data_IF_876858946977
#
_entry.id   IF_876858946977
#
_cell.length_a   1.000
_cell.length_b   1.000
_cell.length_c   1.000
_cell.angle_alpha   90.00
_cell.angle_beta   90.00
_cell.angle_gamma   90.00
#
_symmetry.space_group_name_H-M   'P 1'
#
loop_
_entity.id
_entity.type
_entity.pdbx_description
1 polymer ?
#
# COMPACT_ATOMS: atom_id res chain seq x y z
N UNK A 1 -13.70 -17.42 30.02
CA UNK A 1 -13.59 -18.17 28.51
C UNK A 1 -14.18 -17.56 27.07
N UNK A 2 -15.44 -16.82 27.39
CA UNK A 2 -15.98 -16.36 25.77
C UNK A 2 -15.45 -15.56 25.59
N UNK A 3 -14.29 -14.51 25.96
CA UNK A 3 -13.58 -13.53 25.19
C UNK A 3 -12.69 -13.90 24.19
N UNK A 4 -12.04 -14.95 23.69
CA UNK A 4 -10.85 -15.40 23.31
C UNK A 4 -11.17 -16.41 21.37
N UNK A 5 -12.63 -16.51 21.55
CA UNK A 5 -13.69 -16.56 21.00
C UNK A 5 -13.94 -15.54 19.73
N UNK A 6 -14.80 -14.83 20.66
CA UNK A 6 -15.13 -12.89 19.82
C UNK A 6 -13.77 -13.03 19.64
N UNK A 7 -12.45 -12.27 20.00
CA UNK A 7 -11.85 -11.63 19.67
C UNK A 7 -10.88 -12.42 18.36
N UNK A 8 -10.95 -14.13 18.36
CA UNK A 8 -10.32 -14.71 16.87
C UNK A 8 -11.26 -14.35 16.09
N UNK A 9 -12.71 -13.84 16.31
CA UNK A 9 -13.41 -13.74 14.80
C UNK A 9 -13.56 -12.72 14.38
N UNK A 10 -13.37 -11.64 15.00
CA UNK A 10 -13.02 -10.19 14.88
C UNK A 10 -12.18 -9.77 13.56
N UNK A 11 -10.92 -10.37 14.34
CA UNK A 11 -9.68 -10.45 13.62
C UNK A 11 -9.73 -11.40 12.52
N UNK A 12 -10.23 -12.15 12.27
CA UNK A 12 -10.51 -13.20 10.46
C UNK A 12 -11.14 -12.26 9.82
N UNK A 13 -11.76 -11.63 10.69
CA UNK A 13 -13.26 -10.29 9.72
C UNK A 13 -12.52 -9.32 9.11
N UNK A 14 -11.17 -8.60 9.99
CA UNK A 14 -10.78 -7.04 9.21
C UNK A 14 -9.73 -8.17 8.19
N UNK A 15 -9.22 -9.05 8.38
CA UNK A 15 -8.02 -9.88 7.45
C UNK A 15 -9.04 -10.22 6.16
N UNK A 16 -10.12 -11.01 6.21
CA UNK A 16 -10.94 -11.03 4.98
C UNK A 16 -11.32 -9.92 4.54
N UNK A 17 -11.75 -8.75 5.04
CA UNK A 17 -11.66 -7.21 4.97
C UNK A 17 -10.70 -6.78 4.11
N UNK A 18 -9.59 -7.18 4.46
CA UNK A 18 -8.44 -7.05 3.73
C UNK A 18 -7.99 -7.21 2.22
N UNK A 19 -8.38 -8.71 1.96
CA UNK A 19 -7.58 -9.73 0.88
C UNK A 19 -9.22 -9.11 0.22
N UNK A 20 -9.99 -8.73 0.47
CA UNK A 20 -11.25 -8.82 -0.64
C UNK A 20 -10.76 -6.98 -1.14
N UNK A 21 -10.38 -6.06 -0.35
CA UNK A 21 -9.90 -4.99 -0.78
C UNK A 21 -8.90 -4.91 -1.66
N UNK A 22 -8.11 -5.58 -1.38
CA UNK A 22 -6.62 -5.47 -2.54
C UNK A 22 -7.09 -6.58 -3.85
N UNK A 23 -7.95 -7.97 -3.40
CA UNK A 23 -7.88 -8.65 -5.26
C UNK A 23 -8.79 -7.62 -5.77
N UNK A 24 -9.93 -6.64 -5.20
CA UNK A 24 -10.79 -5.69 -5.79
C UNK A 24 -9.77 -4.60 -6.88
N UNK A 25 -9.19 -3.93 -5.60
CA UNK A 25 -7.91 -2.92 -6.12
C UNK A 25 -7.22 -3.50 -7.44
N UNK A 26 -6.97 -4.80 -7.62
CA UNK A 26 -6.15 -4.99 -8.56
C UNK A 26 -6.92 -5.90 -9.88
N UNK A 27 -8.30 -5.71 -9.02
CA UNK A 27 -9.36 -6.17 -10.61
C UNK A 27 -9.27 -7.72 -10.59
N UNK A 28 -8.62 -7.96 -9.81
CA UNK A 28 -8.66 -9.78 -10.30
C UNK A 28 -9.95 -10.66 -9.57
N UNK A 29 -10.32 -11.83 -10.13
CA UNK A 29 -11.08 -12.67 -10.05
C UNK A 29 -11.02 -13.75 -8.88
N UNK A 30 -11.78 -13.75 -7.78
CA UNK A 30 -11.47 -14.94 -6.76
C UNK A 30 -10.87 -16.49 -7.29
N UNK A 31 -11.24 -16.53 -8.84
CA UNK A 31 -10.73 -17.89 -9.74
C UNK A 31 -9.01 -17.68 -10.10
N UNK A 32 -8.90 -16.43 -10.32
CA UNK A 32 -7.78 -15.92 -10.65
C UNK A 32 -6.43 -15.77 -9.47
N UNK A 33 -7.03 -15.31 -8.49
CA UNK A 33 -6.31 -15.30 -7.21
C UNK A 33 -6.12 -16.56 -6.64
N UNK A 34 -7.30 -17.12 -6.63
CA UNK A 34 -6.99 -18.82 -6.38
C UNK A 34 -6.53 -20.05 -7.12
N UNK A 35 -6.20 -19.74 -8.38
CA UNK A 35 -5.25 -20.49 -9.43
C UNK A 35 -3.87 -19.56 -9.24
N UNK A 36 -3.81 -18.54 -9.07
CA UNK A 36 -2.13 -17.76 -8.50
C UNK A 36 -1.74 -18.60 -7.11
N UNK A 37 -2.63 -18.65 -6.54
CA UNK A 37 -2.07 -19.14 -5.26
C UNK A 37 -1.67 -20.77 -4.85
N UNK A 38 -2.27 -21.54 -6.30
CA UNK A 38 -2.23 -22.86 -6.03
C UNK A 38 -3.21 -23.79 -5.26
N UNK A 39 -4.52 -23.27 -5.10
CA UNK A 39 -5.58 -23.90 -4.65
C UNK A 39 -6.77 -23.71 -4.85
N UNK A 40 -7.89 -24.80 -4.47
CA UNK A 40 -9.01 -24.85 -4.93
C UNK A 40 -9.91 -23.62 -4.88
N UNK A 41 -10.71 -23.34 -5.90
CA UNK A 41 -11.91 -22.09 -6.00
C UNK A 41 -12.55 -22.29 -4.45
N UNK A 42 -13.37 -22.79 -4.28
CA UNK A 42 -14.04 -22.85 -2.93
C UNK A 42 -13.35 -22.82 -1.99
N UNK A 43 -11.85 -23.40 -1.73
CA UNK A 43 -10.85 -23.40 -0.42
C UNK A 43 -10.36 -21.52 -0.76
N UNK A 44 -10.32 -20.76 -1.53
CA UNK A 44 -10.18 -19.47 -1.56
C UNK A 44 -10.83 -19.00 -0.81
N UNK A 45 -12.32 -19.37 -1.78
CA UNK A 45 -13.54 -18.32 -0.66
C UNK A 45 -14.06 -18.54 0.51
N UNK A 46 -13.51 -20.05 1.10
CA UNK A 46 -13.80 -19.63 2.55
C UNK A 46 -12.66 -19.10 3.34
N UNK A 47 -11.94 -18.74 2.58
CA UNK A 47 -10.16 -18.39 3.02
C UNK A 47 -10.82 -16.70 3.11
N UNK A 48 -11.19 -16.21 1.38
CA UNK A 48 -11.24 -14.70 1.74
C UNK A 48 -12.49 -14.39 2.74
N UNK A 49 -13.26 -15.44 2.95
CA UNK A 49 -14.63 -15.30 4.43
C UNK A 49 -14.05 -14.85 5.18
N UNK A 50 -13.09 -15.39 5.70
CA UNK A 50 -12.56 -15.60 7.24
C UNK A 50 -13.04 -16.71 7.49
N UNK A 51 -13.92 -18.10 6.80
CA UNK A 51 -13.84 -19.06 7.43
C UNK A 51 -13.00 -20.04 7.61
N UNK A 52 -12.23 -19.52 7.00
CA UNK A 52 -10.55 -20.68 6.73
C UNK A 52 -9.69 -20.40 8.36
N UNK A 53 -8.45 -21.24 8.54
CA UNK A 53 -7.49 -21.04 9.09
C UNK A 53 -6.66 -20.04 8.34
N UNK A 54 -6.32 -18.66 8.83
CA UNK A 54 -5.35 -17.98 8.40
C UNK A 54 -4.07 -18.61 9.22
N UNK A 55 -3.32 -18.33 8.49
CA UNK A 55 -2.12 -18.91 8.23
C UNK A 55 -0.89 -18.05 7.94
N UNK A 56 0.65 -17.68 8.19
CA UNK A 56 1.37 -16.47 7.53
C UNK A 56 2.00 -17.04 6.33
N UNK A 57 1.55 -18.09 5.97
CA UNK A 57 2.23 -18.96 4.68
C UNK A 57 0.97 -18.76 3.82
N UNK A 58 -0.52 -18.59 3.89
CA UNK A 58 -1.22 -18.32 3.18
C UNK A 58 -1.94 -16.91 2.65
N UNK A 59 -1.14 -16.14 3.63
CA UNK A 59 -0.56 -14.84 3.64
C UNK A 59 -0.11 -14.49 2.38
N UNK A 60 1.08 -15.12 2.41
CA UNK A 60 2.40 -14.90 1.83
C UNK A 60 1.65 -14.86 0.26
N UNK A 61 1.40 -16.29 0.28
CA UNK A 61 1.19 -17.15 -1.61
C UNK A 61 -0.39 -15.39 -1.59
N UNK A 62 -0.84 -15.26 -0.93
CA UNK A 62 -2.40 -14.50 -1.07
C UNK A 62 -1.23 -13.18 -1.75
N UNK A 63 -0.25 -12.67 -1.53
CA UNK A 63 0.49 -11.11 -1.32
C UNK A 63 1.17 -11.74 -2.33
N UNK A 64 1.88 -12.88 -3.10
CA UNK A 64 2.68 -13.27 -4.11
C UNK A 64 1.92 -12.97 -5.17
N UNK A 65 0.21 -13.30 -5.11
CA UNK A 65 -0.86 -13.91 -6.20
C UNK A 65 -1.01 -12.42 -6.65
N UNK A 66 -0.97 -11.78 -5.35
CA UNK A 66 -1.84 -9.96 -5.91
C UNK A 66 -0.61 -8.86 -5.61
N UNK A 67 0.61 -9.52 -5.83
CA UNK A 67 1.73 -8.56 -5.32
C UNK A 67 1.39 -7.78 -4.40
N UNK A 68 0.62 -7.46 -3.01
CA UNK A 68 0.67 -6.86 -2.20
C UNK A 68 1.74 -7.03 -0.97
N UNK A 69 2.29 -6.60 -0.16
CA UNK A 69 2.45 -6.51 1.22
C UNK A 69 2.13 -7.93 2.61
N UNK A 70 2.72 -8.62 2.48
CA UNK A 70 2.07 -9.78 3.08
C UNK A 70 2.21 -9.29 5.17
N UNK A 71 3.04 -8.22 5.41
CA UNK A 71 3.20 -8.06 6.94
C UNK A 71 2.10 -6.97 7.12
N UNK A 72 1.64 -6.50 5.85
CA UNK A 72 0.32 -5.77 5.87
C UNK A 72 -0.44 -6.27 6.36
N UNK A 73 -1.17 -6.94 5.59
CA UNK A 73 -2.17 -8.18 6.13
C UNK A 73 -1.98 -8.70 7.36
N UNK A 74 -0.90 -8.95 7.97
CA UNK A 74 -0.99 -9.36 9.71
C UNK A 74 -1.72 -8.07 10.25
N UNK A 75 -0.91 -6.42 10.20
CA UNK A 75 -0.64 -5.47 10.64
C UNK A 75 -2.27 -4.94 10.62
N UNK A 76 -3.58 -5.32 9.99
CA UNK A 76 -4.67 -4.96 10.20
C UNK A 76 -5.59 -5.45 11.22
N UNK A 77 -4.69 -6.28 11.89
CA UNK A 77 -5.42 -6.61 13.01
C UNK A 77 -4.97 -5.65 14.32
N UNK A 78 -4.33 -5.49 15.05
CA UNK A 78 -3.61 -4.37 15.58
C UNK A 78 -3.95 -2.73 15.27
N UNK A 79 -3.87 -2.65 13.87
CA UNK A 79 -4.19 -1.51 13.06
C UNK A 79 -6.02 -1.09 13.29
N UNK A 80 -6.87 -2.29 13.02
CA UNK A 80 -8.06 -2.18 13.72
C UNK A 80 -8.95 -1.72 11.99
N UNK A 81 -7.91 -1.57 10.98
CA UNK A 81 -7.83 -0.89 9.83
C UNK A 81 -7.70 -1.76 8.20
N UNK A 82 -8.88 -2.42 7.74
CA UNK A 82 -8.48 -3.34 6.49
C UNK A 82 -7.60 -2.24 5.38
N UNK A 83 -8.16 -0.75 5.64
CA UNK A 83 -7.72 0.12 4.48
C UNK A 83 -6.01 0.06 4.32
N UNK A 84 -6.14 -0.52 5.72
CA UNK A 84 -4.00 0.28 5.88
C UNK A 84 -3.25 -0.82 5.46
N UNK A 85 -3.92 -2.12 4.35
CA UNK A 85 -3.31 -2.98 4.01
C UNK A 85 -3.33 -2.59 3.04
N UNK A 86 -4.46 -2.19 2.12
CA UNK A 86 -4.62 -2.22 0.94
C UNK A 86 -3.83 -0.79 0.75
N UNK A 87 -3.74 0.26 1.42
CA UNK A 87 -2.53 1.05 1.03
C UNK A 87 -1.31 1.24 1.38
N UNK A 88 -0.91 0.27 1.78
CA UNK A 88 0.67 -0.45 1.78
C UNK A 88 0.96 -1.29 1.16
N UNK A 89 -0.26 -2.11 0.30
CA UNK A 89 0.09 -3.17 -0.59
C UNK A 89 1.10 -3.03 -1.92
N UNK A 90 1.28 -1.69 -2.20
CA UNK A 90 2.35 -1.32 -3.31
C UNK A 90 3.44 -0.53 -2.77
N UNK A 91 3.43 0.09 -1.66
CA UNK A 91 4.57 0.43 -0.94
C UNK A 91 5.77 -0.15 -0.22
N UNK A 92 5.19 -1.43 -0.02
CA UNK A 92 5.51 -2.55 1.02
C UNK A 92 6.19 -1.95 2.06
N UNK A 93 5.58 -0.80 2.74
CA UNK A 93 5.79 -0.24 4.07
C UNK A 93 5.98 -1.21 5.66
N UNK A 94 5.08 -2.19 5.32
CA UNK A 94 5.53 -2.90 6.52
C UNK A 94 6.22 -4.12 6.40
N UNK A 95 6.61 -4.77 4.94
CA UNK A 95 7.62 -5.80 4.74
C UNK A 95 8.86 -5.02 4.99
N UNK A 96 9.02 -4.05 4.00
CA UNK A 96 10.43 -3.19 4.83
C UNK A 96 10.92 -2.65 6.27
N UNK A 97 9.48 -2.45 6.62
CA UNK A 97 10.17 -2.09 8.38
C UNK A 97 10.30 -3.42 9.28
N UNK A 98 9.91 -4.61 8.62
CA UNK A 98 10.27 -5.90 9.37
C UNK A 98 12.02 -6.60 8.66
N UNK A 99 12.13 -5.76 7.53
CA UNK A 99 13.38 -6.52 6.98
C UNK A 99 14.65 -5.38 7.43
N UNK A 100 13.99 -3.78 7.92
CA UNK A 100 15.09 -3.37 8.90
C UNK A 100 14.97 -3.65 10.76
N UNK A 101 14.01 -4.20 11.21
CA UNK A 101 14.09 -4.60 12.17
C UNK A 101 14.87 -6.11 12.38
N UNK A 102 14.47 -6.86 11.41
CA UNK A 102 15.81 -8.21 11.20
C UNK A 102 16.97 -7.87 11.17
N UNK A 103 17.06 -6.29 10.24
CA UNK A 103 18.77 -5.88 9.98
C UNK A 103 19.17 -5.45 11.95
N UNK A 104 18.13 -4.92 12.07
CA UNK A 104 18.51 -4.71 13.65
C UNK A 104 19.22 -5.37 14.64
N UNK A 105 18.10 -6.86 14.47
CA UNK A 105 18.27 -8.04 15.62
C UNK A 105 19.64 -8.70 15.07
N UNK A 106 20.14 -8.72 13.89
CA UNK A 106 21.44 -9.09 13.17
C UNK A 106 22.77 -8.35 13.63
N UNK A 107 22.52 -6.75 13.88
CA UNK A 107 23.46 -6.10 14.28
C UNK A 107 23.35 -5.96 15.54
N UNK A 108 22.70 -5.83 16.56
CA UNK A 108 22.66 -5.94 17.78
C UNK A 108 22.96 -7.13 18.24
N UNK A 109 22.12 -8.33 18.22
CA UNK A 109 22.33 -9.75 19.03
C UNK A 109 21.67 -9.69 20.14
N UNK A 110 22.15 -10.23 21.16
CA UNK A 110 21.98 -10.10 22.65
C UNK A 110 21.63 -8.90 23.53
N UNK A 111 22.76 -8.05 22.88
CA UNK A 111 22.47 -6.74 22.87
C UNK A 111 21.21 -5.67 23.05
N UNK A 112 20.41 -6.54 22.41
CA UNK A 112 19.18 -5.82 21.66
C UNK A 112 18.34 -5.28 23.07
N UNK A 113 18.37 -6.01 23.98
CA UNK A 113 18.30 -6.11 25.39
C UNK A 113 18.30 -4.18 26.32
N UNK A 114 19.22 -4.05 26.05
CA UNK A 114 19.26 -2.71 26.28
C UNK A 114 19.00 -1.67 25.35
N UNK A 115 18.24 -1.98 24.55
CA UNK A 115 17.43 -1.03 23.96
C UNK A 115 16.00 0.11 24.73
N UNK A 116 16.77 1.48 24.83
CA UNK A 116 15.71 1.69 26.31
C UNK A 116 14.42 2.34 25.42
N UNK A 117 13.47 2.38 25.97
CA UNK A 117 12.14 2.72 24.83
C UNK A 117 12.45 3.82 24.59
N UNK A 118 12.72 5.14 25.00
CA UNK A 118 12.93 6.47 25.21
C UNK A 118 13.58 6.54 23.52
N UNK A 119 14.84 6.09 23.50
CA UNK A 119 15.50 5.71 22.07
C UNK A 119 14.49 5.02 20.92
N UNK A 120 14.42 4.10 21.04
CA UNK A 120 12.95 3.42 20.56
C UNK A 120 11.95 4.33 19.57
N UNK A 121 11.38 4.84 21.03
CA UNK A 121 9.73 6.17 20.60
C UNK A 121 10.62 7.15 19.53
N UNK A 122 11.73 7.75 20.49
CA UNK A 122 12.47 8.87 19.59
C UNK A 122 12.77 8.65 18.00
N UNK A 123 13.17 7.43 17.71
CA UNK A 123 13.72 6.70 16.54
C UNK A 123 12.48 6.73 15.98
N UNK A 124 11.55 5.83 15.71
CA UNK A 124 10.56 5.89 15.26
C UNK A 124 9.60 6.86 15.55
N UNK A 125 9.26 7.94 15.55
CA UNK A 125 8.37 9.08 15.95
C UNK A 125 9.40 9.91 14.92
N UNK A 126 10.96 10.01 14.71
CA UNK A 126 11.12 11.06 13.97
C UNK A 126 10.89 10.38 12.63
N UNK A 127 11.71 8.54 12.08
CA UNK A 127 11.19 8.25 11.04
C UNK A 127 9.82 8.04 10.35
N UNK A 128 8.62 8.04 11.31
CA UNK A 128 7.30 8.70 11.08
C UNK A 128 6.78 10.11 10.11
N UNK A 129 7.56 10.63 11.11
CA UNK A 129 7.27 12.18 10.49
C UNK A 129 8.31 12.72 9.39
N UNK A 130 9.05 12.21 9.28
CA UNK A 130 10.10 12.97 7.86
C UNK A 130 9.69 11.54 6.56
N UNK A 131 8.93 10.42 7.04
CA UNK A 131 8.32 9.90 6.02
C UNK A 131 6.54 10.58 5.35
N UNK A 132 6.45 11.52 6.45
CA UNK A 132 5.17 12.28 6.26
C UNK A 132 6.01 13.32 5.21
N UNK A 133 5.78 13.53 5.98
CA UNK A 133 7.36 15.30 5.46
C UNK A 133 7.82 14.96 4.13
N UNK A 134 8.30 14.25 3.56
CA UNK A 134 8.55 13.67 2.15
C UNK A 134 7.68 13.59 1.32
N UNK A 135 6.30 13.30 1.64
CA UNK A 135 5.17 12.94 0.70
C UNK A 135 4.20 14.34 0.46
N UNK A 136 4.31 14.90 1.80
CA UNK A 136 3.43 15.75 1.41
C UNK A 136 4.28 17.11 0.90
N UNK A 137 6.06 17.59 0.77
CA UNK A 137 6.90 18.33 0.03
C UNK A 137 6.67 17.67 -1.44
N UNK A 138 5.82 16.07 -2.28
CA UNK A 138 5.69 16.13 -3.19
C UNK A 138 4.85 16.29 -3.71
N UNK A 139 3.37 16.41 -2.77
CA UNK A 139 2.54 16.91 -3.44
C UNK A 139 2.39 18.50 -3.69
N UNK A 140 2.97 19.30 -2.93
CA UNK A 140 3.33 20.82 -3.02
C UNK A 140 3.87 20.92 -4.05
N UNK A 141 5.15 20.62 -4.45
CA UNK A 141 6.00 20.71 -5.52
C UNK A 141 5.36 20.49 -6.46
N UNK A 142 4.63 19.41 -6.81
CA UNK A 142 3.79 19.27 -8.25
C UNK A 142 2.78 20.21 -8.45
N UNK A 143 1.75 20.75 -7.06
CA UNK A 143 1.00 21.70 -6.88
C UNK A 143 1.56 23.03 -7.48
N UNK A 144 2.71 23.57 -6.79
CA UNK A 144 3.21 24.68 -7.37
C UNK A 144 4.08 24.67 -8.64
N UNK A 145 4.36 23.68 -9.02
CA UNK A 145 5.04 23.60 -10.60
C UNK A 145 4.00 23.72 -11.55
N UNK A 146 3.00 23.19 -11.52
CA UNK A 146 1.45 23.66 -11.90
C UNK A 146 1.08 24.44 -12.01
N UNK A 147 0.83 24.81 -11.08
CA UNK A 147 -0.02 27.06 -10.90
C UNK A 147 1.26 27.56 -11.44
N UNK A 148 2.42 27.66 -11.23
CA UNK A 148 2.91 28.00 -12.22
C UNK A 148 3.18 28.22 -13.62
N UNK A 149 3.37 27.06 -14.27
CA UNK A 149 3.54 26.16 -15.44
C UNK A 149 1.95 26.38 -16.50
N UNK A 150 1.05 26.33 -15.70
CA UNK A 150 -0.51 26.30 -16.62
C UNK A 150 -1.04 27.82 -17.41
N UNK A 151 -0.14 28.80 -16.81
CA UNK A 151 -0.78 29.77 -17.66
C UNK A 151 0.11 29.83 -18.97
N UNK A 152 1.23 28.94 -19.12
CA UNK A 152 2.00 28.36 -20.46
C UNK A 152 1.08 27.79 -21.54
N UNK A 153 -0.04 26.86 -21.25
CA UNK A 153 -0.84 25.96 -22.15
C UNK A 153 -2.27 27.02 -22.60
N UNK A 154 -2.47 28.22 -21.86
CA UNK A 154 -3.43 29.09 -22.13
C UNK A 154 -3.04 30.20 -22.79
N UNK A 155 -1.87 30.47 -23.81
CA UNK A 155 -0.90 31.28 -24.92
C UNK A 155 -2.17 30.77 -25.76
N UNK A 156 -2.98 31.88 -26.26
CA UNK A 156 -3.57 31.47 -27.70
C UNK A 156 -2.40 32.00 -28.62
N UNK A 157 -2.31 31.14 -29.33
CA UNK A 157 -1.15 30.68 -30.29
C UNK A 157 -1.55 32.48 -31.61
N UNK A 158 -0.61 33.11 -31.69
CA UNK A 158 -0.69 33.96 -32.40
C UNK A 158 0.07 33.17 -33.71
N UNK A 159 -0.97 32.98 -34.42
CA UNK A 159 -0.78 32.20 -36.03
C UNK A 159 -0.90 33.50 -36.68
N UNK A 160 0.19 33.96 -36.62
CA UNK A 160 0.31 34.99 -37.97
C UNK A 160 0.07 34.35 -39.32
N UNK A 161 -1.26 34.41 -39.79
CA UNK A 161 -1.65 33.96 -40.72
C UNK A 161 -0.80 34.94 -42.36
N UNK A 162 0.19 34.44 -43.36
CA UNK A 162 0.59 35.70 -43.83
C UNK A 162 -0.81 36.21 -44.92
N UNK A 163 -1.33 37.27 -44.93
CA UNK A 163 -1.76 37.87 -46.06
C UNK A 163 -1.08 37.32 -47.09
N UNK A 164 -2.00 36.45 -48.23
CA UNK A 164 -2.02 36.27 -49.47
C UNK A 164 -2.97 37.32 -50.23
N UNK A 165 -1.39 37.75 -50.68
CA UNK A 165 -2.08 38.83 -52.01
C UNK A 165 -2.97 38.49 -53.02
N UNK A 166 -4.10 39.47 -53.39
CA UNK A 166 -4.63 38.65 -54.35
C UNK A 166 -3.90 38.71 -55.82
N UNK A 167 -3.73 37.99 -56.64
CA UNK A 167 -3.41 37.65 -57.83
C UNK A 167 -4.12 38.50 -58.70
N UNK A 168 -4.12 39.69 -59.20
CA UNK A 168 -4.49 40.35 -60.70
C UNK A 168 -4.01 39.59 -61.44
N UNK A 169 -4.97 39.35 -62.29
CA UNK A 169 -5.45 39.09 -63.30
C UNK A 169 -5.04 39.66 -64.68
N UNK A 170 -4.33 39.51 -65.50
CA UNK A 170 -3.92 40.37 -66.74
C UNK A 170 -4.23 39.17 -67.73
#
# INVERSE_FOLDING_TARGET
MADKATEGSSDNALIAAALRRIRKSRRMRSSEVARAMDMPLRSYEHFEAGQGKVTYERLVRFAEATNCDPVALLAVMPMGSPEFAERCADNKLMQIFMIALSELNEDLGEDIVYLESGAIIGGITRLCRDLAEHVRKRDTFAENWLEAHAPRLNRPSKVHLPQLKPRTSR
#
